data_IF_381858187109
#
_entry.id   IF_381858187109
#
_cell.length_a   1.000
_cell.length_b   1.000
_cell.length_c   1.000
_cell.angle_alpha   90.00
_cell.angle_beta   90.00
_cell.angle_gamma   90.00
#
_symmetry.space_group_name_H-M   'P 1'
#
loop_
_entity.id
_entity.type
_entity.pdbx_description
1 polymer ?
#
# COMPACT_ATOMS: atom_id res chain seq x y z
N UNK A 1 -37.80 -15.69 24.68
CA UNK A 1 -38.50 -15.16 23.58
C UNK A 1 -36.94 -14.05 23.30
N UNK A 2 -36.16 -14.28 22.35
CA UNK A 2 -34.98 -13.59 22.19
C UNK A 2 -35.35 -12.06 21.87
N UNK A 3 -34.81 -11.19 22.76
CA UNK A 3 -35.26 -9.68 22.18
C UNK A 3 -34.71 -9.40 20.93
N UNK A 4 -34.83 -8.73 19.50
CA UNK A 4 -34.98 -8.24 18.72
C UNK A 4 -33.38 -7.19 18.88
N UNK A 5 -32.39 -7.77 17.65
CA UNK A 5 -31.14 -6.98 18.10
C UNK A 5 -31.90 -5.31 17.94
N UNK A 6 -31.29 -4.48 18.99
CA UNK A 6 -31.48 -2.86 19.20
C UNK A 6 -30.83 -2.58 17.97
N UNK A 7 -31.44 -1.48 16.83
CA UNK A 7 -30.67 -0.53 15.77
C UNK A 7 -29.78 0.33 16.43
N UNK A 8 -28.34 0.86 16.29
CA UNK A 8 -27.40 2.02 16.94
C UNK A 8 -28.49 3.40 17.31
N UNK A 9 -29.37 3.47 15.97
CA UNK A 9 -30.67 4.41 15.95
C UNK A 9 -31.56 4.54 16.74
N UNK A 10 -31.84 3.71 17.60
CA UNK A 10 -32.75 3.24 18.49
C UNK A 10 -31.95 3.95 19.90
N UNK A 11 -30.90 4.13 20.18
CA UNK A 11 -30.55 4.83 21.26
C UNK A 11 -30.54 6.67 20.96
N UNK A 12 -31.03 7.03 19.83
CA UNK A 12 -31.20 8.32 19.88
C UNK A 12 -32.55 8.73 19.97
N UNK A 13 -32.74 9.71 20.67
CA UNK A 13 -34.00 10.83 21.10
C UNK A 13 -34.09 11.45 20.32
N UNK A 14 -35.36 11.68 19.02
CA UNK A 14 -35.66 13.02 18.80
C UNK A 14 -36.03 14.41 19.38
N UNK A 15 -35.36 14.92 19.09
CA UNK A 15 -36.00 16.53 20.10
C UNK A 15 -36.78 17.55 19.20
N UNK A 16 -37.42 18.30 19.66
CA UNK A 16 -38.72 19.24 19.07
C UNK A 16 -38.10 19.50 17.45
N UNK A 17 -36.87 19.90 17.56
CA UNK A 17 -36.61 20.61 16.51
C UNK A 17 -35.30 19.34 15.10
N UNK A 18 -35.19 18.13 15.86
CA UNK A 18 -34.29 17.11 14.94
C UNK A 18 -34.60 15.84 15.55
N UNK A 19 -34.79 15.19 14.13
CA UNK A 19 -34.75 13.32 14.33
C UNK A 19 -33.69 12.98 14.98
N UNK A 20 -32.69 13.42 15.54
CA UNK A 20 -31.90 12.72 16.98
C UNK A 20 -31.13 13.63 17.72
N UNK A 21 -32.03 14.22 18.59
CA UNK A 21 -31.75 15.02 19.98
C UNK A 21 -31.20 15.16 21.49
N UNK A 22 -30.79 13.47 21.36
CA UNK A 22 -30.11 12.86 22.32
C UNK A 22 -30.34 11.94 22.44
N UNK A 23 -29.17 11.14 22.88
CA UNK A 23 -28.92 9.75 23.30
C UNK A 23 -29.93 9.23 24.07
N UNK A 24 -30.93 8.69 24.03
CA UNK A 24 -31.57 7.61 25.28
C UNK A 24 -30.47 7.33 26.34
N UNK A 25 -29.80 7.42 27.35
CA UNK A 25 -29.49 6.88 28.29
C UNK A 25 -28.57 5.07 27.57
N UNK A 26 -27.58 5.22 27.56
CA UNK A 26 -27.06 3.97 26.78
C UNK A 26 -27.64 3.13 27.64
N UNK A 27 -28.05 2.27 28.11
CA UNK A 27 -27.75 1.16 29.25
C UNK A 27 -26.69 0.97 29.25
N UNK A 28 -25.37 1.20 30.12
CA UNK A 28 -24.86 0.80 30.71
C UNK A 28 -24.67 -0.95 31.30
N UNK A 29 -26.03 -1.35 31.09
CA UNK A 29 -26.89 -2.16 31.66
C UNK A 29 -25.81 -3.41 31.05
N UNK A 30 -24.85 -4.08 32.29
CA UNK A 30 -24.03 -5.40 31.66
C UNK A 30 -23.82 -5.92 30.18
N UNK A 31 -22.74 -4.88 30.33
CA UNK A 31 -21.48 -4.85 29.38
C UNK A 31 -21.28 -6.33 29.71
N UNK A 32 -21.44 -7.64 29.41
CA UNK A 32 -21.02 -8.85 30.50
C UNK A 32 -19.58 -8.48 30.19
N UNK A 33 -18.90 -9.28 31.26
CA UNK A 33 -17.41 -9.87 31.27
C UNK A 33 -17.05 -11.49 30.60
N UNK A 34 -16.41 -11.31 29.38
CA UNK A 34 -15.48 -10.22 28.91
C UNK A 34 -16.62 -9.61 27.73
N UNK A 35 -16.30 -8.68 27.68
CA UNK A 35 -16.68 -7.83 26.22
C UNK A 35 -16.95 -8.79 25.46
N UNK A 36 -18.07 -8.49 24.45
CA UNK A 36 -18.24 -9.02 23.29
C UNK A 36 -17.46 -8.79 22.09
N UNK A 37 -17.26 -9.29 20.73
CA UNK A 37 -16.75 -8.48 19.68
C UNK A 37 -18.40 -7.64 19.32
N UNK A 38 -19.61 -8.30 19.21
CA UNK A 38 -20.51 -7.11 18.95
C UNK A 38 -20.88 -5.49 19.84
N UNK A 39 -20.75 -5.69 20.80
CA UNK A 39 -20.63 -4.73 21.82
C UNK A 39 -19.51 -3.50 21.41
N UNK A 40 -18.56 -4.20 21.07
CA UNK A 40 -17.10 -3.42 20.60
C UNK A 40 -17.34 -2.31 19.30
N UNK A 41 -17.81 -3.84 18.31
CA UNK A 41 -18.46 -3.16 16.74
C UNK A 41 -19.61 -2.42 17.20
N UNK A 42 -20.76 -2.63 17.75
CA UNK A 42 -21.95 -1.50 17.89
C UNK A 42 -21.18 -0.57 18.32
N UNK A 43 -20.56 -0.25 19.68
CA UNK A 43 -20.25 1.28 20.05
C UNK A 43 -19.48 1.98 19.04
N UNK A 44 -18.76 1.63 18.15
CA UNK A 44 -17.55 1.99 16.85
C UNK A 44 -18.24 2.34 15.93
N UNK A 45 -19.63 1.60 15.15
CA UNK A 45 -20.22 1.94 14.46
C UNK A 45 -21.56 3.05 14.99
N UNK A 46 -21.91 3.18 16.40
CA UNK A 46 -22.60 4.18 16.92
C UNK A 46 -22.01 5.90 16.77
N UNK A 47 -20.53 5.53 17.22
CA UNK A 47 -19.66 6.96 17.06
C UNK A 47 -19.34 7.26 15.71
N UNK A 48 -18.97 6.25 14.61
CA UNK A 48 -18.66 6.87 13.48
C UNK A 48 -19.74 7.26 12.68
N UNK A 49 -21.37 6.68 12.91
CA UNK A 49 -22.63 7.44 12.28
C UNK A 49 -22.54 8.76 13.13
N UNK A 50 -22.89 8.84 14.17
CA UNK A 50 -23.02 9.88 14.45
C UNK A 50 -22.01 11.26 14.31
N UNK A 51 -20.42 10.73 14.14
CA UNK A 51 -19.63 11.72 13.53
C UNK A 51 -20.35 12.23 12.33
N UNK A 52 -20.33 11.21 11.63
CA UNK A 52 -21.04 11.43 10.02
C UNK A 52 -21.98 12.18 9.76
N UNK A 53 -23.43 11.77 10.56
CA UNK A 53 -24.53 12.42 10.26
C UNK A 53 -24.26 13.92 10.81
N UNK A 54 -23.39 14.38 12.05
CA UNK A 54 -22.74 15.75 12.32
C UNK A 54 -22.43 16.72 11.11
N UNK A 55 -21.58 15.56 10.10
CA UNK A 55 -20.86 16.65 9.34
C UNK A 55 -21.68 16.69 7.97
N UNK A 56 -22.74 15.97 7.86
CA UNK A 56 -23.53 15.59 6.41
C UNK A 56 -24.48 17.00 7.02
N UNK A 57 -25.28 17.49 7.56
CA UNK A 57 -26.38 17.75 7.63
C UNK A 57 -26.69 19.64 8.49
N UNK A 58 -26.98 20.63 7.98
CA UNK A 58 -27.01 21.48 8.70
C UNK A 58 -27.73 21.54 9.32
N UNK A 59 -26.88 22.08 11.01
CA UNK A 59 -27.37 21.98 12.23
C UNK A 59 -29.11 22.45 12.48
N UNK A 60 -29.85 22.91 11.51
CA UNK A 60 -31.83 23.47 11.50
C UNK A 60 -31.80 22.09 11.08
N UNK A 61 -31.35 20.84 10.12
CA UNK A 61 -32.04 19.99 9.27
C UNK A 61 -32.09 19.22 10.50
N UNK A 62 -33.57 18.25 10.34
CA UNK A 62 -33.62 17.27 11.22
C UNK A 62 -33.16 16.20 11.10
N UNK A 63 -32.23 15.50 9.70
CA UNK A 63 -31.28 14.73 10.72
C UNK A 63 -29.90 15.23 10.68
N UNK A 64 -29.78 16.45 11.39
CA UNK A 64 -28.20 16.68 12.12
C UNK A 64 -28.09 15.87 13.53
N UNK A 65 -27.33 15.51 13.91
CA UNK A 65 -26.92 14.81 14.96
C UNK A 65 -25.95 15.76 16.05
N UNK A 66 -26.50 16.40 17.08
CA UNK A 66 -26.15 17.34 17.93
C UNK A 66 -24.96 16.94 18.63
N UNK A 67 -24.08 18.16 18.81
CA UNK A 67 -22.93 17.72 20.00
C UNK A 67 -23.01 17.28 21.04
N UNK A 68 -24.26 17.43 21.86
CA UNK A 68 -24.36 16.26 22.75
C UNK A 68 -24.41 14.76 22.68
N UNK A 69 -25.04 14.40 21.47
CA UNK A 69 -25.23 12.95 21.11
C UNK A 69 -23.90 12.52 20.20
N UNK A 70 -23.45 13.63 19.78
CA UNK A 70 -21.64 13.16 19.54
C UNK A 70 -20.61 12.33 20.66
N UNK A 71 -20.95 13.43 21.72
CA UNK A 71 -20.03 13.77 22.87
C UNK A 71 -20.61 12.31 23.43
N UNK A 72 -21.72 12.07 23.72
CA UNK A 72 -21.72 10.82 24.30
C UNK A 72 -21.66 9.72 23.67
N UNK A 73 -22.08 9.06 22.36
CA UNK A 73 -21.81 8.15 21.45
C UNK A 73 -19.89 7.80 21.42
N UNK A 74 -19.28 8.91 21.76
CA UNK A 74 -17.76 8.97 21.75
C UNK A 74 -17.19 8.16 23.08
N UNK A 75 -18.11 9.29 24.28
CA UNK A 75 -17.94 8.67 25.68
C UNK A 75 -18.09 7.23 25.74
N UNK A 76 -19.68 6.55 25.35
CA UNK A 76 -19.65 5.68 24.92
C UNK A 76 -19.07 4.49 24.70
N UNK A 77 -18.32 4.52 23.15
CA UNK A 77 -17.19 4.16 22.71
C UNK A 77 -16.27 3.84 23.73
N UNK A 78 -15.25 4.87 24.37
CA UNK A 78 -14.47 5.34 24.93
C UNK A 78 -14.73 4.30 25.86
N UNK A 79 -16.09 4.13 27.03
CA UNK A 79 -16.06 3.67 27.92
C UNK A 79 -16.03 1.80 27.70
N UNK A 80 -16.76 1.26 26.41
CA UNK A 80 -16.70 -0.03 25.96
C UNK A 80 -15.37 -0.75 25.54
N UNK A 81 -14.42 0.35 25.37
CA UNK A 81 -12.82 0.33 24.95
C UNK A 81 -12.14 0.18 26.23
N UNK A 82 -12.37 1.03 27.45
CA UNK A 82 -11.98 0.98 28.16
C UNK A 82 -11.78 -0.16 29.74
N UNK A 83 -13.43 -1.11 29.55
CA UNK A 83 -13.41 -2.39 30.04
C UNK A 83 -12.97 -3.30 29.43
N UNK A 84 -12.57 -3.49 27.87
CA UNK A 84 -11.82 -3.94 27.37
C UNK A 84 -10.30 -3.91 27.39
N UNK A 85 -9.64 -2.81 28.02
CA UNK A 85 -8.48 -2.85 28.03
C UNK A 85 -7.77 -3.09 29.79
N UNK A 86 -9.20 -2.16 30.32
CA UNK A 86 -9.02 -2.95 32.02
C UNK A 86 -9.38 -4.39 32.74
N UNK A 87 -8.64 -5.50 31.48
CA UNK A 87 -9.02 -6.80 32.11
C UNK A 87 -8.47 -7.59 31.67
N UNK A 88 -7.11 -8.68 32.04
CA UNK A 88 -6.50 -9.37 31.59
C UNK A 88 -6.26 -8.92 29.90
N UNK A 89 -5.56 -10.20 29.48
CA UNK A 89 -5.01 -10.82 28.15
C UNK A 89 -6.02 -10.26 27.13
N UNK A 90 -5.68 -9.82 25.83
CA UNK A 90 -6.79 -9.49 24.96
C UNK A 90 -8.11 -10.49 24.96
N UNK A 91 -9.25 -10.58 25.10
CA UNK A 91 -10.34 -11.81 24.28
C UNK A 91 -9.73 -12.46 23.57
N UNK A 92 -9.84 -13.56 23.04
CA UNK A 92 -9.69 -14.76 22.27
C UNK A 92 -9.89 -14.01 20.46
N UNK A 93 -11.06 -13.90 20.82
CA UNK A 93 -11.89 -13.27 19.36
C UNK A 93 -10.72 -11.90 19.05
N UNK A 94 -10.22 -11.12 19.88
CA UNK A 94 -9.46 -10.13 18.71
C UNK A 94 -7.76 -10.18 18.57
N UNK A 95 -7.53 -11.27 19.19
CA UNK A 95 -6.02 -11.90 19.21
C UNK A 95 -6.32 -12.73 17.41
N UNK A 96 -7.31 -13.22 17.22
CA UNK A 96 -7.92 -14.00 16.47
C UNK A 96 -8.09 -12.98 14.83
N UNK A 97 -8.57 -12.27 15.29
CA UNK A 97 -8.67 -10.68 14.52
C UNK A 97 -7.52 -10.15 14.10
N UNK A 98 -6.79 -10.14 14.84
CA UNK A 98 -5.09 -9.40 14.52
C UNK A 98 -4.17 -9.88 13.80
N UNK A 99 -4.26 -11.47 14.62
CA UNK A 99 -3.69 -12.49 13.83
C UNK A 99 -4.45 -12.59 12.11
N UNK A 100 -5.31 -12.70 12.04
CA UNK A 100 -6.67 -12.81 10.36
C UNK A 100 -5.56 -11.60 9.38
N UNK A 101 -6.04 -10.36 10.32
CA UNK A 101 -4.97 -8.75 9.71
C UNK A 101 -3.99 -8.78 9.01
N UNK A 102 -2.73 -9.32 9.52
CA UNK A 102 -1.58 -9.66 10.15
C UNK A 102 -1.29 -10.71 9.05
N UNK A 103 -2.09 -11.66 8.51
CA UNK A 103 -2.31 -12.54 7.46
C UNK A 103 -2.33 -12.21 6.39
N UNK A 104 -3.35 -11.44 6.21
CA UNK A 104 -4.48 -10.49 4.97
C UNK A 104 -3.45 -9.34 4.91
N UNK A 105 -2.68 -8.94 5.46
CA UNK A 105 -1.53 -7.85 4.92
C UNK A 105 -0.21 -8.92 4.59
N UNK A 106 0.09 -9.67 4.81
CA UNK A 106 1.28 -10.35 4.05
C UNK A 106 0.79 -10.89 2.97
N UNK A 107 -0.48 -11.49 2.51
CA UNK A 107 -0.79 -12.07 1.59
C UNK A 107 -1.00 -10.95 0.49
N UNK A 108 -1.04 -9.11 0.89
CA UNK A 108 -1.14 -8.12 0.21
C UNK A 108 -0.26 -7.73 0.03
N UNK A 109 1.06 -7.93 0.72
CA UNK A 109 2.12 -7.31 0.18
C UNK A 109 2.98 -8.64 -0.74
N UNK A 110 2.63 -10.06 -0.42
CA UNK A 110 3.35 -10.71 -1.70
C UNK A 110 2.43 -10.69 -2.83
N UNK A 111 1.13 -10.43 -2.84
CA UNK A 111 0.32 -9.85 -4.01
C UNK A 111 1.24 -8.39 -5.17
N UNK A 112 1.48 -7.78 -3.99
CA UNK A 112 1.89 -6.08 -4.67
C UNK A 112 3.44 -6.55 -5.35
N UNK A 113 4.63 -7.30 -4.54
CA UNK A 113 5.91 -8.05 -5.08
C UNK A 113 5.57 -8.95 -6.79
N UNK A 114 4.63 -9.90 -6.50
CA UNK A 114 4.06 -10.26 -7.81
C UNK A 114 3.84 -9.53 -8.97
N UNK A 115 3.16 -8.15 -8.38
CA UNK A 115 2.16 -7.37 -9.78
C UNK A 115 3.30 -6.54 -9.80
N UNK A 116 4.38 -5.95 -9.31
CA UNK A 116 5.71 -5.29 -9.41
C UNK A 116 6.64 -6.68 -10.21
N UNK A 117 6.98 -7.46 -9.98
CA UNK A 117 7.63 -8.66 -11.09
C UNK A 117 6.99 -8.65 -12.21
N UNK A 118 5.53 -8.81 -12.49
CA UNK A 118 5.42 -8.66 -13.65
C UNK A 118 5.24 -7.72 -14.30
N UNK A 119 4.71 -6.51 -13.81
CA UNK A 119 4.73 -5.21 -14.17
C UNK A 119 6.24 -4.63 -14.84
N UNK A 120 7.57 -5.55 -14.06
CA UNK A 120 8.85 -4.94 -14.66
C UNK A 120 9.10 -5.68 -15.74
N UNK A 121 8.58 -6.87 -16.00
CA UNK A 121 8.52 -8.18 -17.01
C UNK A 121 8.31 -7.46 -18.15
N UNK A 122 6.98 -7.13 -18.27
CA UNK A 122 6.05 -6.46 -19.43
C UNK A 122 6.94 -5.20 -19.77
N UNK A 123 7.24 -4.50 -18.74
CA UNK A 123 8.58 -3.05 -19.14
C UNK A 123 9.70 -3.36 -19.94
N UNK A 124 10.08 -4.64 -19.55
CA UNK A 124 11.24 -4.98 -19.99
C UNK A 124 10.79 -5.15 -21.76
N UNK A 125 10.14 -6.35 -21.78
CA UNK A 125 9.52 -6.95 -22.88
C UNK A 125 9.40 -5.93 -23.81
N UNK A 126 8.35 -4.70 -23.31
CA UNK A 126 7.79 -3.92 -23.83
C UNK A 126 9.13 -2.87 -25.07
N UNK A 127 9.78 -2.62 -23.64
CA UNK A 127 11.17 -1.78 -24.32
C UNK A 127 12.01 -2.28 -24.96
N UNK A 128 12.60 -3.66 -25.00
CA UNK A 128 13.35 -4.21 -25.93
C UNK A 128 12.60 -4.69 -27.26
N UNK A 129 11.46 -5.36 -27.36
CA UNK A 129 10.47 -5.15 -28.48
C UNK A 129 10.37 -3.95 -29.31
N UNK A 130 10.29 -2.82 -28.81
CA UNK A 130 10.74 -1.43 -29.11
C UNK A 130 11.75 -1.18 -29.84
N UNK A 131 12.61 -1.52 -29.13
CA UNK A 131 14.13 -1.06 -29.26
C UNK A 131 14.67 -1.98 -30.42
N UNK A 132 14.27 -3.29 -30.46
CA UNK A 132 14.60 -4.17 -31.95
C UNK A 132 13.67 -3.73 -32.70
N UNK A 133 12.70 -3.30 -33.21
CA UNK A 133 11.95 -3.21 -33.78
C UNK A 133 12.28 -1.99 -34.71
N UNK A 134 13.28 -0.87 -34.11
CA UNK A 134 14.03 0.35 -34.51
C UNK A 134 15.68 -0.24 -35.00
N UNK A 135 15.84 -1.40 -35.27
CA UNK A 135 17.49 -1.73 -35.14
C UNK A 135 18.61 -1.25 -36.30
N UNK A 136 17.19 -0.57 -37.19
CA UNK A 136 17.97 -0.60 -38.63
C UNK A 136 18.12 0.90 -38.35
N UNK A 137 18.05 1.61 -36.84
CA UNK A 137 17.94 3.35 -36.73
C UNK A 137 19.45 3.45 -35.85
N UNK A 138 20.35 3.41 -35.72
CA UNK A 138 21.92 3.96 -34.64
C UNK A 138 21.95 5.15 -33.96
N UNK A 139 20.84 5.74 -34.39
CA UNK A 139 20.44 7.34 -34.29
C UNK A 139 19.92 7.44 -32.81
N UNK A 140 19.24 6.61 -32.40
CA UNK A 140 17.72 6.39 -31.25
C UNK A 140 16.78 7.29 -31.61
N UNK A 141 15.81 7.78 -30.66
CA UNK A 141 15.97 7.14 -29.35
C UNK A 141 15.80 5.76 -29.04
N UNK A 142 16.33 4.79 -28.28
CA UNK A 142 16.29 4.07 -27.41
C UNK A 142 15.48 4.08 -26.33
N UNK A 143 14.59 3.20 -26.40
CA UNK A 143 13.47 2.92 -25.05
C UNK A 143 14.52 2.61 -24.13
N UNK A 144 14.21 3.16 -22.77
CA UNK A 144 15.08 2.62 -21.46
C UNK A 144 14.35 1.46 -20.79
N UNK A 145 15.44 0.59 -20.83
CA UNK A 145 14.76 -0.84 -20.43
C UNK A 145 15.63 -1.21 -18.62
N UNK A 146 14.71 -0.97 -17.55
CA UNK A 146 15.11 -1.56 -16.07
C UNK A 146 15.69 -2.75 -15.93
N UNK A 147 16.86 -3.33 -14.98
CA UNK A 147 17.08 -3.88 -14.61
C UNK A 147 15.75 -5.09 -14.52
N UNK A 148 16.37 -6.41 -14.01
CA UNK A 148 15.74 -7.93 -13.71
C UNK A 148 14.49 -7.42 -13.10
N UNK A 149 14.82 -7.11 -11.60
CA UNK A 149 13.95 -6.46 -10.53
C UNK A 149 13.41 -5.12 -10.73
N UNK A 150 13.30 -4.47 -11.97
CA UNK A 150 12.52 -3.68 -12.31
C UNK A 150 13.05 -2.26 -11.87
N UNK A 151 14.53 -2.21 -11.42
CA UNK A 151 14.81 -0.66 -11.13
C UNK A 151 15.51 -0.19 -12.03
N UNK A 152 15.69 1.00 -12.20
CA UNK A 152 15.56 2.17 -13.12
C UNK A 152 17.09 2.24 -13.13
N UNK A 153 18.50 1.81 -14.33
CA UNK A 153 19.83 2.06 -14.13
C UNK A 153 19.86 3.53 -13.79
N UNK A 154 19.65 4.49 -13.89
CA UNK A 154 20.25 5.87 -14.42
C UNK A 154 19.65 6.68 -13.19
N UNK A 155 18.14 6.39 -12.74
CA UNK A 155 17.58 6.91 -11.71
C UNK A 155 18.54 6.97 -10.09
N UNK A 156 18.98 6.10 -9.40
CA UNK A 156 19.95 6.01 -8.45
C UNK A 156 21.58 5.73 -8.64
N UNK A 157 22.22 5.72 -7.50
CA UNK A 157 23.78 5.55 -7.57
C UNK A 157 23.41 4.01 -7.42
N UNK A 158 24.07 2.51 -8.25
CA UNK A 158 23.84 1.33 -8.49
C UNK A 158 25.89 0.76 -7.93
N UNK A 159 25.41 -0.52 -6.77
CA UNK A 159 26.79 -0.94 -6.80
C UNK A 159 27.67 -1.58 -7.67
N UNK A 160 28.87 -0.83 -7.39
CA UNK A 160 29.58 -1.13 -8.56
C UNK A 160 30.91 -2.95 -7.86
N UNK A 161 31.61 -3.20 -8.66
CA UNK A 161 32.65 -4.19 -8.76
C UNK A 161 33.39 -4.30 -7.12
N UNK A 162 33.46 -3.16 -6.90
CA UNK A 162 33.93 -3.19 -5.60
C UNK A 162 33.22 -2.39 -4.35
N UNK A 163 32.10 -2.47 -4.56
CA UNK A 163 31.42 -1.72 -3.03
C UNK A 163 30.97 -0.45 -3.43
N UNK A 164 31.82 0.12 -5.11
CA UNK A 164 31.72 1.40 -4.64
C UNK A 164 30.18 2.24 -5.96
N UNK A 165 29.34 3.15 -5.40
CA UNK A 165 28.46 3.59 -5.72
C UNK A 165 28.89 4.20 -7.30
N UNK A 166 27.88 3.57 -8.10
CA UNK A 166 28.61 4.23 -9.63
C UNK A 166 27.06 4.60 -9.89
N UNK A 167 27.33 5.80 -10.68
CA UNK A 167 25.91 7.08 -10.64
C UNK A 167 26.40 6.03 -12.86
N UNK A 168 24.80 5.84 -13.04
CA UNK A 168 24.86 5.18 -14.56
C UNK A 168 24.35 6.30 -15.60
N UNK A 169 24.95 6.57 -16.73
CA UNK A 169 24.05 7.59 -17.32
C UNK A 169 22.78 6.74 -18.47
N UNK A 170 21.93 7.47 -18.75
CA UNK A 170 20.79 6.42 -19.37
C UNK A 170 21.49 5.87 -21.07
N UNK A 171 20.90 4.85 -21.30
CA UNK A 171 21.05 4.50 -22.28
C UNK A 171 20.43 4.72 -23.62
N UNK A 172 20.51 6.07 -24.18
CA UNK A 172 19.71 6.51 -24.96
C UNK A 172 19.80 6.31 -26.70
N UNK A 173 21.12 5.77 -27.04
CA UNK A 173 21.25 6.14 -28.34
C UNK A 173 22.68 4.91 -27.95
N UNK A 174 22.93 4.60 -29.04
CA UNK A 174 24.35 3.94 -29.78
C UNK A 174 25.47 4.23 -28.71
N UNK A 175 26.21 5.93 -28.75
CA UNK A 175 26.73 6.81 -28.28
C UNK A 175 26.71 6.58 -27.35
N UNK A 176 25.53 6.53 -26.33
CA UNK A 176 25.87 6.45 -25.12
C UNK A 176 26.42 4.82 -24.32
N UNK A 177 26.01 4.23 -24.87
CA UNK A 177 26.81 2.94 -24.84
C UNK A 177 28.00 2.55 -24.84
N UNK A 178 28.30 3.67 -26.11
CA UNK A 178 30.24 3.36 -26.07
C UNK A 178 30.68 3.97 -25.67
N UNK A 179 30.20 4.81 -24.86
CA UNK A 179 30.65 6.47 -23.94
C UNK A 179 30.90 5.49 -22.66
N UNK A 180 30.39 4.68 -22.28
CA UNK A 180 30.86 4.02 -20.85
C UNK A 180 31.87 3.57 -20.63
N UNK A 181 32.51 3.87 -19.49
CA UNK A 181 33.40 3.66 -19.11
C UNK A 181 33.57 2.39 -18.75
N UNK A 182 34.97 1.85 -17.93
CA UNK A 182 34.96 0.26 -17.07
C UNK A 182 34.23 -0.03 -16.17
N UNK A 183 33.83 1.65 -15.25
CA UNK A 183 33.04 0.81 -14.16
C UNK A 183 31.91 1.20 -13.97
N UNK A 184 31.61 1.80 -15.00
CA UNK A 184 29.73 2.04 -15.94
C UNK A 184 29.39 0.61 -16.79
N UNK A 185 30.12 0.33 -17.60
CA UNK A 185 29.92 -1.05 -17.88
C UNK A 185 29.97 -2.02 -17.42
N UNK A 186 30.54 -2.03 -15.93
CA UNK A 186 30.67 -3.37 -15.37
C UNK A 186 29.25 -3.50 -14.51
N UNK A 187 28.44 -2.34 -13.91
CA UNK A 187 27.47 -1.94 -13.12
C UNK A 187 26.12 -2.17 -14.01
N UNK A 188 26.71 -1.97 -15.24
CA UNK A 188 25.47 -1.86 -16.21
C UNK A 188 24.85 -3.93 -16.50
N UNK A 189 26.47 -4.05 -16.55
CA UNK A 189 26.53 -5.79 -16.77
C UNK A 189 26.13 -6.52 -15.84
N UNK A 190 26.07 -6.06 -14.29
CA UNK A 190 25.59 -6.73 -13.28
C UNK A 190 24.31 -6.41 -13.11
N UNK A 191 23.83 -5.39 -13.55
CA UNK A 191 22.06 -5.27 -12.81
C UNK A 191 21.55 -6.41 -14.41
N UNK A 192 21.77 -6.42 -15.32
CA UNK A 192 21.69 -6.70 -16.46
C UNK A 192 21.73 -8.46 -16.02
N UNK A 193 22.60 -8.79 -15.70
CA UNK A 193 23.46 -10.25 -16.03
C UNK A 193 23.70 -10.50 -14.24
N UNK A 194 23.42 -10.50 -13.30
CA UNK A 194 23.71 -10.53 -11.94
C UNK A 194 24.43 -11.77 -11.27
N UNK A 195 23.66 -13.48 -12.24
CA UNK A 195 24.52 -14.05 -12.06
C UNK A 195 26.23 -14.84 -12.93
N UNK A 196 26.39 -14.45 -13.72
CA UNK A 196 27.02 -14.23 -14.97
C UNK A 196 27.91 -13.71 -14.32
N UNK A 197 29.35 -14.34 -14.62
CA UNK A 197 31.05 -13.67 -14.36
C UNK A 197 30.79 -12.56 -15.27
N UNK A 198 31.70 -11.09 -14.81
CA UNK A 198 31.71 -10.25 -15.52
C UNK A 198 32.96 -10.51 -16.61
N UNK A 199 32.49 -10.10 -18.12
CA UNK A 199 33.71 -10.08 -19.27
C UNK A 199 34.81 -9.17 -18.53
N UNK A 200 36.04 -9.74 -19.01
CA UNK A 200 37.24 -8.54 -18.50
C UNK A 200 37.74 -7.40 -19.82
N UNK A 201 36.97 -7.99 -20.95
CA UNK A 201 36.85 -7.14 -22.21
C UNK A 201 35.59 -6.16 -21.87
N UNK A 202 35.83 -5.17 -22.10
CA UNK A 202 34.65 -4.00 -21.68
C UNK A 202 34.03 -3.55 -23.46
N UNK A 203 34.52 -3.99 -24.72
CA UNK A 203 33.59 -4.13 -25.22
C UNK A 203 32.72 -5.09 -25.52
N UNK A 204 32.86 -6.92 -24.73
CA UNK A 204 32.32 -7.72 -24.82
C UNK A 204 31.15 -7.19 -24.03
N UNK A 205 31.17 -6.58 -22.59
CA UNK A 205 30.16 -5.76 -21.94
C UNK A 205 29.44 -5.16 -22.51
N UNK A 206 29.31 -4.32 -23.21
CA UNK A 206 28.78 -3.01 -24.02
C UNK A 206 28.47 -4.04 -24.90
N UNK A 207 28.64 -4.89 -25.64
CA UNK A 207 27.92 -6.13 -26.59
C UNK A 207 26.97 -6.50 -25.65
N UNK A 208 26.81 -7.42 -24.54
CA UNK A 208 25.95 -8.06 -23.52
C UNK A 208 24.60 -7.24 -23.06
N UNK A 209 25.38 -5.83 -23.13
CA UNK A 209 24.44 -4.50 -22.71
C UNK A 209 23.51 -4.13 -24.01
N UNK A 210 24.15 -4.11 -25.51
CA UNK A 210 23.11 -4.07 -26.38
C UNK A 210 22.26 -5.34 -26.20
N UNK A 211 22.58 -6.24 -26.36
CA UNK A 211 21.77 -7.50 -26.11
C UNK A 211 20.53 -7.53 -24.82
N UNK A 212 20.85 -7.02 -23.78
CA UNK A 212 19.92 -7.20 -22.76
C UNK A 212 18.86 -5.60 -23.30
N UNK A 213 19.59 -4.68 -23.79
CA UNK A 213 18.67 -3.78 -23.98
C UNK A 213 17.56 -3.88 -25.65
N UNK A 214 17.89 -4.78 -25.77
CA UNK A 214 17.17 -5.41 -27.23
C UNK A 214 17.52 -4.94 -28.31
N UNK A 215 19.38 -4.44 -28.66
CA UNK A 215 19.86 -3.78 -29.88
C UNK A 215 21.48 -5.11 -29.68
N UNK A 216 20.91 -6.15 -30.09
CA UNK A 216 22.40 -6.73 -29.87
C UNK A 216 21.94 -7.34 -31.65
N UNK A 217 23.08 -8.12 -32.50
CA UNK A 217 23.16 -8.40 -33.33
C UNK A 217 22.48 -9.80 -33.37
#
# INVERSE_FOLDING_TARGET
>A
MAAQPQTPTDFLVQDQDHKYGSLLNVPLQALNNPISRENVMQAQDLKEQALTERGKHLPNSAEYVNEAATVACVAYCESVVAKFIGGAAAPQWFQNFQQNIAEQLDRVEEKLDKINTHLAKVTILAARDSNDKRKTQPTGPFHQVPFEDGTWPWDEEVPGLNNDNIQLPPLINDAAIEGLDGPQSSAYFLGYFPTQPIPCIIAQRKNAIRTAIGRGD
#
